data_IF_960508774137
#
_entry.id   IF_960508774137
#
_cell.length_a   1.000
_cell.length_b   1.000
_cell.length_c   1.000
_cell.angle_alpha   90.00
_cell.angle_beta   90.00
_cell.angle_gamma   90.00
#
_symmetry.space_group_name_H-M   'P 1'
#
loop_
_entity.id
_entity.type
_entity.pdbx_description
1 polymer ?
#
# COMPACT_ATOMS: atom_id res chain seq x y z
N UNK A 1 23.45 28.37 -11.70
CA UNK A 1 21.83 28.95 -11.86
C UNK A 1 20.91 28.14 -12.27
N UNK A 2 20.29 27.08 -12.15
CA UNK A 2 18.93 25.81 -12.85
C UNK A 2 18.30 26.58 -12.42
N UNK A 3 17.13 26.78 -13.18
CA UNK A 3 15.62 27.37 -13.39
C UNK A 3 14.72 26.58 -12.82
N UNK A 4 13.66 26.39 -11.28
CA UNK A 4 13.18 24.95 -11.21
C UNK A 4 11.68 25.34 -12.40
N UNK A 5 11.73 24.20 -12.58
CA UNK A 5 10.60 24.40 -13.91
C UNK A 5 9.58 23.42 -13.08
N UNK A 6 8.55 24.21 -12.17
CA UNK A 6 7.33 23.95 -11.54
C UNK A 6 6.17 23.82 -12.29
N UNK A 7 6.13 22.39 -12.76
CA UNK A 7 4.25 22.39 -13.52
C UNK A 7 3.35 22.58 -12.97
N UNK A 8 2.81 23.61 -13.74
CA UNK A 8 1.27 23.47 -13.22
C UNK A 8 0.27 22.38 -13.25
N UNK A 9 0.19 21.44 -12.02
CA UNK A 9 -1.53 20.52 -12.54
C UNK A 9 -2.62 21.62 -12.12
N UNK A 10 -3.63 21.42 -13.12
CA UNK A 10 -4.90 22.83 -13.01
C UNK A 10 -5.80 21.78 -11.79
N UNK A 11 -6.01 22.62 -11.02
CA UNK A 11 -7.17 22.50 -10.19
C UNK A 11 -8.14 21.49 -10.41
N UNK A 12 -8.49 20.18 -9.33
CA UNK A 12 -9.63 19.17 -9.02
C UNK A 12 -10.28 20.18 -7.72
N UNK A 13 -11.38 20.71 -8.30
CA UNK A 13 -12.39 21.10 -7.25
C UNK A 13 -12.61 20.29 -6.51
N UNK A 14 -12.98 20.53 -5.09
CA UNK A 14 -13.64 20.15 -4.27
C UNK A 14 -13.17 19.57 -2.68
N UNK A 15 -13.92 21.12 -1.80
CA UNK A 15 -13.42 21.72 -0.23
C UNK A 15 -13.56 20.01 0.57
N UNK A 16 -12.86 19.60 0.90
CA UNK A 16 -12.66 18.51 1.97
C UNK A 16 -11.30 19.06 2.86
N UNK A 17 -12.50 20.10 3.81
CA UNK A 17 -11.99 20.80 4.90
C UNK A 17 -11.12 20.05 5.80
N UNK A 18 -9.63 20.41 5.71
CA UNK A 18 -9.11 19.27 6.84
C UNK A 18 -7.71 18.77 6.08
N UNK A 19 -7.86 18.02 4.65
CA UNK A 19 -6.90 16.62 4.13
C UNK A 19 -5.65 18.20 3.15
N UNK A 20 -4.48 17.29 3.90
CA UNK A 20 -3.38 18.21 2.75
C UNK A 20 -3.36 17.08 2.00
N UNK A 21 -3.25 17.22 0.57
CA UNK A 21 -2.99 16.46 -0.26
C UNK A 21 -0.84 16.45 -0.32
N UNK A 22 -0.63 15.59 -0.03
CA UNK A 22 1.01 14.96 -0.62
C UNK A 22 1.05 15.17 -1.81
N UNK A 23 1.35 16.45 -2.82
CA UNK A 23 1.68 16.39 -3.82
C UNK A 23 3.10 15.75 -4.11
N UNK A 24 4.15 16.40 -3.05
CA UNK A 24 5.68 15.95 -3.70
C UNK A 24 6.02 15.13 -1.52
N UNK A 25 6.18 14.15 -2.16
CA UNK A 25 7.56 13.33 -0.89
C UNK A 25 8.75 14.41 -0.43
N UNK A 26 9.21 14.34 1.13
CA UNK A 26 10.45 14.49 1.08
C UNK A 26 11.44 13.71 0.72
N UNK A 27 12.89 14.45 0.25
CA UNK A 27 14.25 13.59 -0.12
C UNK A 27 14.31 12.60 0.39
N UNK A 28 14.38 11.34 0.02
CA UNK A 28 14.64 10.59 0.71
C UNK A 28 13.40 9.16 1.47
N UNK A 29 12.40 9.69 1.00
CA UNK A 29 11.35 9.08 1.77
C UNK A 29 10.99 7.91 0.45
N UNK A 30 10.83 6.83 0.99
CA UNK A 30 10.28 5.79 0.17
C UNK A 30 8.50 5.73 0.05
N UNK A 31 7.69 6.04 -1.06
CA UNK A 31 6.35 5.94 -0.97
C UNK A 31 5.85 4.41 -1.79
N UNK A 32 5.36 3.26 -1.42
CA UNK A 32 4.63 2.83 -1.68
C UNK A 32 2.72 2.36 -1.46
N UNK A 33 2.44 1.97 -2.30
CA UNK A 33 0.90 1.78 -2.38
C UNK A 33 -0.23 0.44 -2.83
N UNK A 34 -0.93 0.04 -2.33
CA UNK A 34 -1.55 -0.99 -2.43
C UNK A 34 -3.22 -0.49 -2.57
N UNK A 35 -3.54 -1.38 -3.35
CA UNK A 35 -5.27 -0.81 -3.69
C UNK A 35 -6.12 -2.08 -2.50
N UNK A 36 -5.99 -1.67 -1.08
CA UNK A 36 -6.25 -2.76 0.02
C UNK A 36 -7.76 -2.85 0.09
N UNK A 37 -8.95 -1.78 -0.54
CA UNK A 37 -10.19 -1.65 -0.43
C UNK A 37 -10.33 -2.91 -1.48
N UNK A 38 -9.86 -2.72 -3.10
CA UNK A 38 -10.22 -3.38 -3.91
C UNK A 38 -9.63 -4.83 -3.41
N UNK A 39 -8.67 -5.53 -2.81
CA UNK A 39 -8.31 -6.76 -2.51
C UNK A 39 -8.73 -7.14 -2.02
N UNK A 40 -9.43 -6.45 -0.42
CA UNK A 40 -10.47 -6.79 0.27
C UNK A 40 -12.02 -7.13 -0.03
N UNK A 41 -12.18 -6.48 -0.99
CA UNK A 41 -13.53 -6.41 -1.76
C UNK A 41 -13.69 -7.66 -2.70
N UNK A 42 -12.44 -7.81 -2.96
CA UNK A 42 -12.27 -9.42 -3.79
C UNK A 42 -12.70 -10.55 -3.07
N UNK A 43 -12.45 -10.48 -1.74
CA UNK A 43 -12.31 -11.40 -1.11
C UNK A 43 -13.93 -11.52 0.08
N UNK A 44 -14.77 -10.56 -1.04
CA UNK A 44 -16.20 -10.55 -0.42
C UNK A 44 -16.34 -9.88 0.65
N UNK A 45 -15.64 -9.79 1.47
CA UNK A 45 -15.53 -8.45 2.79
C UNK A 45 -14.60 -7.19 3.15
N UNK A 46 -15.13 -6.12 3.10
CA UNK A 46 -14.60 -4.95 3.21
C UNK A 46 -14.26 -4.81 4.54
N UNK A 47 -13.95 -5.85 5.81
CA UNK A 47 -13.70 -6.10 6.90
C UNK A 47 -12.42 -6.19 6.94
N UNK A 48 -11.60 -7.04 6.11
CA UNK A 48 -10.15 -7.96 5.99
C UNK A 48 -9.07 -6.75 5.37
N UNK A 49 -9.45 -5.23 4.86
CA UNK A 49 -8.31 -4.60 4.64
C UNK A 49 -7.30 -3.98 5.27
N UNK A 50 -7.76 -3.98 7.08
CA UNK A 50 -6.31 -3.53 7.49
C UNK A 50 -4.84 -4.74 7.23
N UNK A 51 -5.97 -6.21 7.22
CA UNK A 51 -4.65 -7.30 7.21
C UNK A 51 -4.10 -7.45 5.80
N UNK A 52 -4.64 -6.89 5.32
CA UNK A 52 -4.39 -6.85 3.46
C UNK A 52 -3.30 -5.43 3.64
N UNK A 53 -2.88 -4.45 4.03
CA UNK A 53 -2.48 -3.39 4.84
C UNK A 53 -1.10 -4.28 5.16
N UNK A 54 -1.56 -5.34 6.12
CA UNK A 54 -0.27 -5.73 6.99
C UNK A 54 0.24 -6.73 6.07
N UNK A 55 -0.18 -7.34 5.36
CA UNK A 55 0.72 -8.68 4.12
C UNK A 55 1.57 -7.58 3.39
N UNK A 56 0.69 -6.30 2.88
CA UNK A 56 1.48 -5.53 2.37
C UNK A 56 2.50 -5.20 2.36
N UNK A 57 2.27 -4.43 4.16
CA UNK A 57 4.08 -4.03 5.08
C UNK A 57 4.78 -4.98 4.87
N UNK A 58 4.77 -5.82 5.35
CA UNK A 58 5.73 -7.49 5.22
C UNK A 58 6.60 -7.45 4.36
N UNK A 59 6.13 -7.70 3.15
CA UNK A 59 6.55 -7.85 1.68
C UNK A 59 7.56 -6.87 1.52
N UNK A 60 6.78 -5.75 1.19
CA UNK A 60 7.63 -4.31 0.90
C UNK A 60 8.75 -3.92 1.70
N UNK A 61 8.51 -4.33 3.24
CA UNK A 61 9.75 -3.53 4.24
C UNK A 61 10.99 -4.49 4.29
N UNK A 62 10.02 -6.00 4.37
CA UNK A 62 11.38 -7.02 4.63
C UNK A 62 12.05 -7.42 5.87
N UNK A 63 11.02 -6.46 7.02
CA UNK A 63 11.46 -6.14 8.47
C UNK A 63 11.32 -8.06 9.27
N UNK A 64 10.28 -8.23 8.84
CA UNK A 64 9.94 -9.45 9.51
C UNK A 64 9.21 -10.84 8.74
N UNK A 65 10.16 -11.87 8.83
CA UNK A 65 9.70 -13.22 8.51
C UNK A 65 7.96 -13.37 8.05
N UNK A 66 7.97 -13.83 7.05
CA UNK A 66 6.40 -13.88 6.45
C UNK A 66 5.81 -14.70 7.39
N UNK A 67 5.94 -16.10 7.93
CA UNK A 67 5.37 -16.93 8.73
C UNK A 67 5.03 -16.07 9.51
N UNK A 68 6.02 -15.44 10.54
CA UNK A 68 5.68 -14.61 11.76
C UNK A 68 4.68 -14.18 11.78
N UNK A 69 4.94 -13.21 10.59
CA UNK A 69 3.67 -12.33 11.08
C UNK A 69 2.44 -12.90 10.24
N UNK A 70 2.39 -14.23 9.29
CA UNK A 70 1.05 -14.71 8.94
C UNK A 70 0.64 -15.57 10.44
N UNK A 71 1.38 -15.75 11.37
CA UNK A 71 0.91 -16.13 12.42
C UNK A 71 0.25 -15.74 13.48
N UNK A 72 0.92 -14.21 14.00
CA UNK A 72 0.61 -13.42 14.29
C UNK A 72 -0.74 -12.38 13.90
N UNK A 73 -1.26 -12.59 12.40
CA UNK A 73 -2.37 -12.23 12.00
C UNK A 73 -3.13 -13.56 12.91
N UNK A 74 -2.68 -14.93 12.45
CA UNK A 74 -3.79 -16.19 12.88
C UNK A 74 -4.44 -16.15 14.55
N UNK A 75 -3.19 -16.00 15.20
CA UNK A 75 -3.08 -15.39 17.14
C UNK A 75 -4.02 -14.19 17.02
N UNK A 76 -3.80 -12.94 16.43
CA UNK A 76 -5.05 -11.92 16.61
C UNK A 76 -6.12 -12.02 16.04
N UNK A 77 -7.17 -12.98 15.72
CA UNK A 77 -8.65 -12.94 15.19
C UNK A 77 -9.11 -14.53 15.77
N UNK A 78 -10.57 -14.07 15.74
CA UNK A 78 -11.51 -14.93 16.09
C UNK A 78 -11.02 -16.14 15.09
N UNK A 79 -11.22 -17.47 15.90
CA UNK A 79 -11.23 -18.49 14.63
C UNK A 79 -12.43 -18.52 13.56
N UNK A 80 -13.84 -18.07 13.54
CA UNK A 80 -14.70 -17.98 12.53
C UNK A 80 -14.46 -17.04 11.51
N UNK A 81 -13.03 -16.59 11.26
CA UNK A 81 -12.88 -15.01 10.60
C UNK A 81 -11.40 -15.24 9.86
N UNK A 82 -10.85 -16.67 10.80
CA UNK A 82 -9.87 -16.51 10.98
C UNK A 82 -9.17 -16.78 9.03
N UNK A 83 -9.86 -17.95 8.66
CA UNK A 83 -9.65 -18.26 7.03
C UNK A 83 -9.72 -16.98 6.23
N UNK A 84 -10.24 -16.15 6.47
CA UNK A 84 -10.65 -15.37 5.58
C UNK A 84 -9.43 -13.95 6.07
N UNK A 85 -9.08 -13.76 7.15
CA UNK A 85 -7.81 -12.58 7.64
C UNK A 85 -6.40 -13.56 6.67
N UNK A 86 -6.18 -14.84 7.16
CA UNK A 86 -5.06 -15.24 6.57
C UNK A 86 -4.97 -14.96 4.80
N UNK A 87 -6.34 -15.42 4.51
CA UNK A 87 -6.11 -14.79 2.63
C UNK A 87 -6.03 -13.47 2.24
N UNK A 88 -6.69 -13.10 3.19
CA UNK A 88 -6.57 -11.16 3.45
C UNK A 88 -4.77 -10.86 2.89
N UNK A 89 -4.32 -11.35 4.43
CA UNK A 89 -2.62 -11.28 4.48
C UNK A 89 -1.85 -11.61 3.45
N UNK A 90 -2.37 -12.79 2.90
CA UNK A 90 -2.07 -13.39 2.01
C UNK A 90 -1.51 -12.72 0.52
N UNK A 91 -2.80 -12.55 0.08
CA UNK A 91 -3.20 -11.32 -0.91
C UNK A 91 -2.28 -10.03 -0.55
N UNK A 92 -1.88 -9.51 0.22
CA UNK A 92 -1.57 -8.20 0.86
C UNK A 92 0.10 -8.22 0.51
N UNK A 93 0.18 -9.52 0.76
CA UNK A 93 1.92 -10.13 0.48
C UNK A 93 2.56 -10.56 -0.46
N UNK A 94 1.34 -10.88 -1.37
CA UNK A 94 1.61 -11.40 -2.52
C UNK A 94 1.62 -9.79 -4.12
N UNK A 95 0.91 -8.97 -3.30
CA UNK A 95 1.23 -7.93 -4.24
C UNK A 95 2.15 -7.09 -3.60
N UNK A 96 2.41 -6.80 -2.79
CA UNK A 96 3.74 -6.20 -2.46
C UNK A 96 4.91 -6.72 -2.96
N UNK A 97 5.24 -7.96 -2.89
CA UNK A 97 5.88 -8.71 -3.31
C UNK A 97 6.49 -8.88 -5.15
N UNK A 98 5.08 -9.08 -5.68
CA UNK A 98 5.09 -8.43 -6.92
C UNK A 98 5.75 -6.93 -7.48
N UNK A 99 5.20 -6.13 -6.32
CA UNK A 99 5.49 -4.68 -6.74
C UNK A 99 7.50 -4.75 -6.41
N UNK A 100 7.71 -5.33 -5.05
CA UNK A 100 9.04 -5.06 -4.86
C UNK A 100 10.02 -5.42 -6.06
N UNK A 101 9.72 -7.20 -7.23
CA UNK A 101 10.06 -7.32 -8.08
C UNK A 101 10.24 -6.55 -9.29
N UNK A 102 8.96 -5.79 -9.44
CA UNK A 102 8.86 -4.88 -10.57
C UNK A 102 10.00 -3.51 -10.15
N UNK A 103 10.04 -3.55 -9.13
CA UNK A 103 10.92 -2.25 -8.76
C UNK A 103 12.37 -2.43 -9.12
N UNK A 104 12.90 -3.59 -8.59
CA UNK A 104 14.52 -4.17 -8.37
C UNK A 104 14.77 -4.30 -10.13
N UNK A 105 13.90 -5.23 -11.00
CA UNK A 105 13.90 -5.15 -12.21
C UNK A 105 13.76 -3.68 -13.11
N UNK A 106 13.14 -2.67 -12.72
CA UNK A 106 13.48 -1.45 -13.40
C UNK A 106 14.56 -0.50 -13.65
N UNK A 107 15.04 -0.74 -12.12
CA UNK A 107 17.07 -0.06 -12.18
C UNK A 107 16.56 0.80 -11.26
N UNK A 108 15.82 1.65 -10.06
CA UNK A 108 15.78 2.68 -9.51
C UNK A 108 15.71 4.06 -10.59
N UNK A 109 14.98 3.98 -11.60
CA UNK A 109 14.85 5.20 -12.53
C UNK A 109 13.98 6.01 -12.23
N UNK A 110 12.86 6.55 -11.27
CA UNK A 110 11.86 7.66 -11.59
C UNK A 110 11.16 6.94 -10.44
N UNK A 111 11.49 7.72 -9.44
CA UNK A 111 10.69 7.78 -7.91
C UNK A 111 9.09 8.62 -8.53
N UNK A 112 8.04 8.31 -8.02
CA UNK A 112 7.02 9.26 -8.53
C UNK A 112 6.41 8.75 -9.84
N UNK A 113 6.13 7.83 -9.97
CA UNK A 113 4.74 8.15 -11.01
C UNK A 113 3.37 7.51 -10.08
N UNK A 114 3.17 7.69 -9.41
CA UNK A 114 1.52 8.39 -8.85
C UNK A 114 1.54 6.91 -8.37
N UNK A 115 1.39 6.90 -7.34
CA UNK A 115 0.26 5.66 -5.83
C UNK A 115 -0.43 6.80 -4.98
N UNK A 116 -1.61 6.94 -5.77
CA UNK A 116 -2.35 7.26 -4.26
C UNK A 116 -3.50 6.28 -3.79
N UNK A 117 -3.34 6.59 -2.63
CA UNK A 117 -4.43 5.66 -1.51
C UNK A 117 -5.18 7.08 -1.79
N UNK A 118 -6.71 7.05 -2.07
CA UNK A 118 -8.04 7.55 -2.32
C UNK A 118 -8.99 6.41 -1.73
N UNK A 119 -9.33 6.76 -0.83
CA UNK A 119 -10.75 6.22 -0.29
C UNK A 119 -11.70 6.21 -1.45
N UNK A 120 -12.00 5.67 -2.43
CA UNK A 120 -13.34 5.42 -2.62
C UNK A 120 -14.13 4.20 -2.11
#
# INVERSE_FOLDING_TARGET
MAAGGGGRVSALRGEASGWTAVDRYPNGVRAYGVPATRLAEELGRKVVLNIVMVGFFGAVTGLLEADALRKAVADSVPPAIQKLNLQAYDKGFEYGSRLMERLAENGDRGWCRQVGVYWA
#
